data_IF_760962539603
#
_entry.id   IF_760962539603
#
_cell.length_a   1.000
_cell.length_b   1.000
_cell.length_c   1.000
_cell.angle_alpha   90.00
_cell.angle_beta   90.00
_cell.angle_gamma   90.00
#
_symmetry.space_group_name_H-M   'P 1'
#
loop_
_entity.id
_entity.type
_entity.pdbx_description
1 polymer ?
#
# COMPACT_ATOMS: atom_id res chain seq x y z
N UNK A 1 27.96 -12.41 6.25
CA UNK A 1 26.44 -11.55 6.40
C UNK A 1 26.44 -10.18 6.91
N UNK A 2 27.15 -9.45 7.28
CA UNK A 2 27.03 -8.03 7.93
C UNK A 2 27.39 -7.33 6.47
N UNK A 3 28.22 -7.20 5.56
CA UNK A 3 28.24 -6.69 4.53
C UNK A 3 27.37 -7.17 3.00
N UNK A 4 27.08 -8.10 3.08
CA UNK A 4 25.87 -8.77 2.17
C UNK A 4 24.00 -7.76 2.95
N UNK A 5 24.29 -7.32 3.98
CA UNK A 5 22.85 -6.76 4.77
C UNK A 5 23.52 -5.59 4.27
N UNK A 6 24.28 -5.03 4.49
CA UNK A 6 24.94 -3.67 4.18
C UNK A 6 24.20 -3.09 2.41
N UNK A 7 25.23 -3.88 2.01
CA UNK A 7 24.80 -3.68 0.31
C UNK A 7 23.06 -3.68 0.07
N UNK A 8 22.43 -4.52 1.04
CA UNK A 8 20.83 -4.51 0.22
C UNK A 8 20.74 -3.57 1.32
N UNK A 9 20.51 -3.13 2.29
CA UNK A 9 20.05 -1.93 2.39
C UNK A 9 20.65 -0.71 2.05
N UNK A 10 21.36 -1.17 1.72
CA UNK A 10 22.06 0.90 0.90
C UNK A 10 21.90 1.25 0.30
N UNK A 11 21.46 1.32 -0.86
CA UNK A 11 20.09 1.69 -2.08
C UNK A 11 18.81 2.34 -1.12
N UNK A 12 18.34 1.92 0.34
CA UNK A 12 17.49 2.27 1.09
C UNK A 12 17.67 3.50 1.98
N UNK A 13 19.24 3.10 2.62
CA UNK A 13 19.80 4.49 3.17
C UNK A 13 20.14 5.61 2.82
N UNK A 14 20.44 5.57 1.02
CA UNK A 14 21.07 6.30 0.19
C UNK A 14 20.11 7.36 -0.54
N UNK A 15 18.58 6.39 -1.31
CA UNK A 15 17.60 6.96 -1.83
C UNK A 15 16.57 7.87 -0.91
N UNK A 16 16.40 8.80 -0.67
CA UNK A 16 15.42 9.45 -0.66
C UNK A 16 14.21 9.41 -1.14
N UNK A 17 14.12 8.97 -2.60
CA UNK A 17 13.07 8.61 -3.32
C UNK A 17 12.51 7.14 -3.15
N UNK A 18 13.13 6.39 -2.86
CA UNK A 18 12.74 4.85 -2.33
C UNK A 18 12.30 5.01 -0.91
N UNK A 19 12.49 5.79 -0.08
CA UNK A 19 11.56 5.88 1.09
C UNK A 19 10.14 6.51 1.15
N UNK A 20 10.74 7.62 -0.18
CA UNK A 20 9.08 8.32 -0.26
C UNK A 20 8.21 7.04 -1.07
N UNK A 21 8.68 6.74 -2.20
CA UNK A 21 7.95 5.77 -2.68
C UNK A 21 6.95 4.52 -1.89
N UNK A 22 8.14 4.19 -0.52
CA UNK A 22 7.19 3.50 0.20
C UNK A 22 6.63 3.77 1.27
N UNK A 23 6.72 5.73 1.73
CA UNK A 23 5.96 6.17 2.22
C UNK A 23 4.19 6.25 1.70
N UNK A 24 4.87 6.38 0.34
CA UNK A 24 3.26 6.79 -0.36
C UNK A 24 2.56 5.45 -0.79
N UNK A 25 3.38 4.26 -0.73
CA UNK A 25 2.49 3.22 -1.42
C UNK A 25 2.13 2.57 -0.42
N UNK A 26 2.61 2.32 1.08
CA UNK A 26 1.66 2.25 2.01
C UNK A 26 1.20 2.87 3.03
N UNK A 27 1.30 4.49 2.77
CA UNK A 27 0.76 5.12 3.59
C UNK A 27 -0.64 5.44 2.88
N UNK A 28 -0.50 5.55 1.26
CA UNK A 28 -1.94 5.61 0.57
C UNK A 28 -2.77 4.00 0.91
N UNK A 29 -2.42 3.46 1.04
CA UNK A 29 -3.36 2.10 0.80
C UNK A 29 -3.61 2.19 2.07
N UNK A 30 -3.13 2.33 3.26
CA UNK A 30 -3.81 2.33 4.39
C UNK A 30 -4.79 3.43 4.95
N UNK A 31 -4.77 4.32 3.91
CA UNK A 31 -5.51 5.72 4.00
C UNK A 31 -6.99 5.33 3.43
N UNK A 32 -6.62 4.11 2.27
CA UNK A 32 -7.79 3.86 1.32
C UNK A 32 -8.63 2.91 2.25
N UNK A 33 -7.85 2.08 2.93
CA UNK A 33 -8.60 1.05 4.13
C UNK A 33 -9.11 1.67 5.50
N UNK A 34 -8.53 2.67 5.94
CA UNK A 34 -9.07 3.54 6.99
C UNK A 34 -10.62 4.28 6.84
N UNK A 35 -10.62 4.77 4.99
CA UNK A 35 -11.35 5.53 4.83
C UNK A 35 -12.58 4.70 4.62
N UNK A 36 -12.36 3.24 3.80
CA UNK A 36 -13.26 2.20 3.88
C UNK A 36 -14.04 1.55 5.40
N UNK A 37 -12.90 1.37 5.89
CA UNK A 37 -13.60 0.67 6.88
C UNK A 37 -14.66 1.90 7.79
N UNK A 38 -14.00 3.34 7.66
CA UNK A 38 -15.37 3.98 8.46
C UNK A 38 -16.18 4.27 7.57
N UNK A 39 -16.73 4.05 6.25
CA UNK A 39 -17.41 3.87 5.32
C UNK A 39 -18.62 2.64 5.56
N UNK A 40 -17.52 1.47 6.06
CA UNK A 40 -18.64 0.28 6.50
C UNK A 40 -19.43 0.28 7.85
N UNK A 41 -18.42 0.70 8.78
CA UNK A 41 -19.09 1.21 10.23
C UNK A 41 -20.44 2.22 9.82
N UNK A 42 -19.96 3.54 9.00
CA UNK A 42 -21.42 4.03 8.63
C UNK A 42 -22.45 3.53 8.50
N UNK A 43 -22.63 3.40 7.16
CA UNK A 43 -23.12 2.02 6.24
C UNK A 43 -23.94 0.97 7.19
N UNK A 44 -23.00 0.42 8.05
CA UNK A 44 -23.59 -0.55 9.32
C UNK A 44 -24.47 0.02 10.52
N UNK A 45 -24.11 0.68 10.71
CA UNK A 45 -24.81 1.85 11.88
C UNK A 45 -26.31 2.26 11.27
N UNK A 46 -26.38 2.58 9.56
CA UNK A 46 -27.48 3.22 9.00
C UNK A 46 -28.37 2.03 8.30
N UNK A 47 -27.72 0.81 8.34
CA UNK A 47 -28.40 -0.35 7.50
C UNK A 47 -28.75 -1.68 8.71
N UNK A 48 -28.28 -1.33 9.99
CA UNK A 48 -28.33 -2.50 10.89
C UNK A 48 -30.25 -2.93 10.98
N UNK A 49 -30.51 -4.10 10.73
CA UNK A 49 -31.48 -4.88 10.91
C UNK A 49 -32.16 -4.89 9.69
N UNK A 50 -32.18 -4.38 8.38
CA UNK A 50 -32.30 -4.44 7.03
C UNK A 50 -31.52 -5.48 6.13
N UNK A 51 -32.21 -5.86 5.36
CA UNK A 51 -31.97 -7.15 4.17
C UNK A 51 -30.66 -6.63 3.24
N UNK A 52 -30.66 -5.12 3.12
CA UNK A 52 -29.28 -4.76 2.89
C UNK A 52 -28.14 -4.40 3.47
N UNK A 53 -28.27 -5.29 4.65
CA UNK A 53 -27.01 -5.11 5.70
C UNK A 53 -25.80 -5.88 5.34
N UNK A 54 -26.17 -6.81 4.26
CA UNK A 54 -24.97 -7.75 3.53
C UNK A 54 -24.47 -7.11 2.39
N UNK A 55 -25.27 -7.06 1.26
CA UNK A 55 -24.97 -7.23 0.34
C UNK A 55 -24.33 -6.05 -0.58
N UNK A 56 -24.61 -4.79 0.05
CA UNK A 56 -23.71 -3.66 -0.59
C UNK A 56 -22.59 -3.42 0.41
N UNK A 57 -22.13 -3.64 1.60
CA UNK A 57 -20.58 -4.02 2.12
C UNK A 57 -20.15 -5.00 1.52
N UNK A 58 -19.92 -5.71 0.85
CA UNK A 58 -19.25 -6.96 -0.10
C UNK A 58 -18.55 -6.13 -0.88
N UNK A 59 -19.43 -5.29 -1.85
CA UNK A 59 -18.91 -5.24 -3.26
C UNK A 59 -18.03 -3.81 -3.26
N UNK A 60 -18.10 -3.14 -2.46
CA UNK A 60 -17.44 -2.07 -1.90
C UNK A 60 -15.91 -2.58 -1.27
N UNK A 61 -15.76 -3.51 -0.26
CA UNK A 61 -14.87 -4.32 0.15
C UNK A 61 -13.80 -4.70 -1.14
N UNK A 62 -15.02 -5.46 -2.03
CA UNK A 62 -13.97 -5.86 -3.31
C UNK A 62 -13.54 -5.58 -3.93
N UNK A 63 -13.78 -4.13 -4.17
CA UNK A 63 -13.17 -3.27 -5.17
C UNK A 63 -11.84 -2.44 -4.38
N UNK A 64 -12.09 -1.96 -3.44
CA UNK A 64 -11.06 -1.55 -2.59
C UNK A 64 -10.08 -2.06 -2.68
N UNK A 65 -9.87 -3.68 -1.79
CA UNK A 65 -8.93 -4.50 -2.16
C UNK A 65 -8.06 -4.61 -3.48
N UNK A 66 -9.13 -4.35 -4.61
CA UNK A 66 -8.09 -4.57 -5.50
C UNK A 66 -7.34 -3.19 -5.78
N UNK A 67 -7.74 -2.07 -5.36
CA UNK A 67 -6.98 -0.99 -5.43
C UNK A 67 -6.07 -0.76 -4.97
N UNK A 68 -6.21 -1.42 -3.12
CA UNK A 68 -4.63 -1.59 -2.42
C UNK A 68 -3.99 -2.68 -3.78
N UNK A 69 -4.09 -3.64 -3.28
CA UNK A 69 -3.35 -4.80 -4.32
C UNK A 69 -2.82 -4.11 -5.68
N UNK A 70 -3.22 -2.77 -6.50
CA UNK A 70 -2.66 -2.26 -7.75
C UNK A 70 -1.83 -1.37 -7.04
N UNK A 71 -2.29 -0.74 -5.73
CA UNK A 71 -0.83 0.54 -5.34
C UNK A 71 0.08 -0.09 -5.01
N UNK A 72 0.20 -1.63 -3.93
CA UNK A 72 0.60 -1.94 -3.67
C UNK A 72 1.87 -2.84 -4.72
N UNK A 73 1.06 -3.49 -5.99
CA UNK A 73 2.35 -4.09 -7.20
C UNK A 73 3.30 -2.67 -8.02
N UNK A 74 2.40 -1.38 -7.88
CA UNK A 74 2.58 -0.44 -8.70
C UNK A 74 3.78 -0.08 -7.71
N UNK A 75 3.70 0.10 -6.20
CA UNK A 75 4.82 0.48 -5.60
C UNK A 75 6.02 -0.33 -5.51
N UNK A 76 5.77 -2.08 -5.16
CA UNK A 76 7.11 -2.81 -5.68
C UNK A 76 7.40 -2.72 -6.76
N UNK A 77 6.85 -2.24 -8.02
CA UNK A 77 7.68 -1.76 -8.73
C UNK A 77 8.54 -1.01 -9.15
N UNK A 78 7.79 0.50 -8.63
CA UNK A 78 8.50 1.03 -8.50
C UNK A 78 9.86 1.26 -8.04
N UNK A 79 9.50 1.17 -6.26
CA UNK A 79 10.79 0.57 -5.66
C UNK A 79 11.87 -0.41 -6.51
N UNK A 80 11.35 -1.21 -7.11
CA UNK A 80 12.37 -2.23 -7.51
C UNK A 80 13.20 -1.54 -8.61
N UNK A 81 12.52 -0.75 -9.26
CA UNK A 81 13.33 0.44 -10.75
C UNK A 81 14.28 1.18 -10.06
N UNK A 82 13.71 1.92 -8.76
CA UNK A 82 14.81 2.84 -8.07
C UNK A 82 15.63 1.98 -7.44
N UNK A 83 15.31 1.15 -6.70
CA UNK A 83 16.34 0.48 -5.87
C UNK A 83 17.70 -0.02 -7.52
N UNK A 84 17.39 -0.50 -8.43
CA UNK A 84 18.16 -0.99 -9.30
C UNK A 84 19.17 0.67 -9.92
N UNK A 85 18.19 1.69 -9.92
CA UNK A 85 18.77 2.72 -10.70
C UNK A 85 20.33 2.94 -9.24
N UNK A 86 19.49 3.69 -8.18
CA UNK A 86 20.28 3.52 -6.60
C UNK A 86 22.17 2.50 -6.81
N UNK A 87 21.61 0.98 -7.36
CA UNK A 87 23.31 0.30 -7.12
C UNK A 87 23.52 0.44 -7.85
N UNK A 88 23.40 0.87 -9.49
CA UNK A 88 24.41 1.20 -10.54
C UNK A 88 24.68 2.70 -10.72
N UNK A 89 24.16 3.60 -9.63
CA UNK A 89 24.92 4.73 -9.58
C UNK A 89 25.71 4.93 -8.44
N UNK A 90 26.05 3.74 -7.45
CA UNK A 90 26.96 3.86 -6.36
C UNK A 90 27.58 2.37 -6.62
N UNK A 91 27.28 1.56 -7.36
CA UNK A 91 28.13 0.59 -7.78
C UNK A 91 28.35 -0.12 -9.44
#
# INVERSE_FOLDING_TARGET
MRALLETVFFPFMVSQKLWWILVFGIGLSLLIKIGMDYQLAKLHAQTAGTLLESLEPHRLIKRSNYLIIGILIWTLVASIREYKNAYKRFF
#
